data_IF_077374988411
#
_entry.id   IF_077374988411
#
_cell.length_a   1.000
_cell.length_b   1.000
_cell.length_c   1.000
_cell.angle_alpha   90.00
_cell.angle_beta   90.00
_cell.angle_gamma   90.00
#
_symmetry.space_group_name_H-M   'P 1'
#
loop_
_entity.id
_entity.type
_entity.pdbx_description
1 polymer ?
#
# COMPACT_ATOMS: atom_id res chain seq x y z
N UNK A 1 19.68 22.43 2.67
CA UNK A 1 18.40 22.79 3.22
C UNK A 1 17.81 21.78 1.76
N UNK A 2 16.32 20.91 1.82
CA UNK A 2 15.90 19.92 1.48
C UNK A 2 14.57 21.19 1.27
N UNK A 3 14.29 21.48 0.05
CA UNK A 3 13.10 22.15 -0.22
C UNK A 3 11.53 20.93 -0.44
N UNK A 4 11.10 21.40 0.78
CA UNK A 4 9.74 20.33 0.22
C UNK A 4 8.65 21.59 0.49
N UNK A 5 7.76 21.09 -0.63
CA UNK A 5 6.85 21.73 -1.28
C UNK A 5 5.60 21.57 0.62
N UNK A 6 4.56 22.24 0.73
CA UNK A 6 3.59 22.30 1.69
C UNK A 6 2.55 21.77 0.86
N UNK A 7 2.43 20.58 0.40
CA UNK A 7 1.54 19.59 -0.11
C UNK A 7 0.41 19.34 0.75
N UNK A 8 0.67 19.35 1.25
CA UNK A 8 -0.09 18.63 3.06
C UNK A 8 -0.11 17.17 3.15
N UNK A 9 1.21 16.65 2.38
CA UNK A 9 1.13 15.02 2.16
C UNK A 9 2.57 15.02 2.96
N UNK A 10 2.62 14.04 3.79
CA UNK A 10 3.64 13.43 4.42
C UNK A 10 4.29 12.00 3.99
N UNK A 11 4.87 12.57 2.33
CA UNK A 11 5.57 12.19 1.64
C UNK A 11 7.21 11.61 1.66
N UNK A 12 7.60 10.50 1.00
CA UNK A 12 9.40 10.12 1.25
C UNK A 12 9.97 11.49 1.69
N UNK A 13 9.68 12.65 0.67
CA UNK A 13 10.63 14.27 1.00
C UNK A 13 10.59 15.06 2.26
N UNK A 14 9.08 14.59 2.62
CA UNK A 14 8.74 14.89 4.03
C UNK A 14 9.24 14.49 5.23
N UNK A 15 8.95 12.98 5.10
CA UNK A 15 9.95 11.79 5.71
C UNK A 15 11.53 12.44 5.63
N UNK A 16 12.25 12.29 4.83
CA UNK A 16 13.40 12.93 4.38
C UNK A 16 13.66 14.01 5.49
N UNK A 17 12.81 15.33 5.60
CA UNK A 17 13.36 16.28 5.81
C UNK A 17 12.97 16.51 7.36
N UNK A 18 12.21 15.48 7.94
CA UNK A 18 11.40 15.23 9.10
C UNK A 18 12.92 14.39 10.13
N UNK A 19 13.38 13.59 9.44
CA UNK A 19 14.79 12.84 9.50
C UNK A 19 15.69 13.82 9.97
N UNK A 20 16.24 14.52 9.05
CA UNK A 20 17.01 15.83 8.93
C UNK A 20 17.33 16.36 10.18
N UNK A 21 15.57 17.27 10.21
CA UNK A 21 15.69 18.01 11.20
C UNK A 21 15.51 17.08 12.76
N UNK A 22 15.52 16.37 13.09
CA UNK A 22 15.64 15.21 14.28
C UNK A 22 17.30 15.10 14.42
N UNK A 23 17.49 14.57 13.54
CA UNK A 23 19.16 14.60 13.34
C UNK A 23 20.31 15.53 13.62
N UNK A 24 19.93 16.91 12.96
CA UNK A 24 19.85 18.29 13.35
C UNK A 24 19.88 18.24 14.91
N UNK A 25 18.61 18.27 15.27
CA UNK A 25 18.07 18.90 16.69
C UNK A 25 18.57 17.57 17.76
N UNK A 26 19.60 16.61 17.62
CA UNK A 26 19.71 15.31 18.53
C UNK A 26 18.72 15.24 19.12
N UNK A 27 17.47 14.90 18.36
CA UNK A 27 15.78 14.25 18.72
C UNK A 27 16.36 12.21 18.04
N UNK A 28 15.73 11.77 18.41
CA UNK A 28 15.73 10.20 18.12
C UNK A 28 15.01 10.50 16.65
N UNK A 29 15.85 9.92 15.57
CA UNK A 29 15.69 9.85 14.25
C UNK A 29 14.82 8.87 13.98
N UNK A 30 13.72 8.71 14.07
CA UNK A 30 12.31 7.56 13.72
C UNK A 30 11.89 8.10 12.52
N UNK A 31 12.15 9.77 11.84
CA UNK A 31 11.16 10.12 10.92
C UNK A 31 9.49 10.70 11.49
N UNK A 32 9.13 10.54 12.94
CA UNK A 32 8.02 10.74 13.63
C UNK A 32 7.62 12.15 14.03
N UNK A 33 6.58 12.69 13.91
CA UNK A 33 6.71 14.32 13.91
C UNK A 33 5.52 14.23 15.50
N UNK A 34 6.48 13.51 16.41
CA UNK A 34 5.95 13.17 17.51
C UNK A 34 6.34 14.67 18.80
N UNK A 35 5.58 14.77 19.73
CA UNK A 35 5.52 15.96 21.11
C UNK A 35 6.73 16.38 21.12
N UNK A 36 8.04 15.91 20.94
CA UNK A 36 9.66 16.77 21.41
C UNK A 36 10.35 17.14 19.69
N UNK A 37 9.63 16.67 18.76
CA UNK A 37 9.89 17.06 17.23
C UNK A 37 8.90 18.53 17.37
N UNK A 38 8.03 18.57 17.66
CA UNK A 38 6.87 19.39 17.66
C UNK A 38 7.46 20.79 18.35
N UNK A 39 7.73 20.34 19.77
CA UNK A 39 8.28 21.20 20.51
C UNK A 39 9.54 22.45 19.89
N UNK A 40 10.94 21.15 19.36
CA UNK A 40 11.69 21.38 18.92
C UNK A 40 11.48 22.21 17.88
N UNK A 41 10.45 22.22 16.33
CA UNK A 41 10.42 22.96 15.72
C UNK A 41 9.43 24.42 16.29
N UNK A 42 8.79 24.50 17.12
CA UNK A 42 8.53 25.11 17.77
C UNK A 42 9.45 26.70 18.43
N UNK A 43 10.51 25.80 18.84
CA UNK A 43 11.39 26.17 19.74
C UNK A 43 13.01 26.26 19.07
N UNK A 44 12.76 26.06 17.75
CA UNK A 44 13.66 26.54 16.42
C UNK A 44 13.81 27.59 15.93
N UNK A 45 14.53 28.74 16.00
CA UNK A 45 14.20 30.08 15.77
C UNK A 45 14.36 30.06 14.18
N UNK A 46 13.60 30.68 13.40
CA UNK A 46 13.89 30.52 11.66
C UNK A 46 14.88 30.99 10.97
N UNK A 47 15.73 30.79 10.82
CA UNK A 47 16.91 30.71 9.93
C UNK A 47 16.82 31.08 8.62
N UNK A 48 16.46 32.71 8.28
CA UNK A 48 16.49 32.93 7.04
C UNK A 48 17.83 32.19 6.19
N UNK A 49 17.69 31.68 4.80
CA UNK A 49 18.86 31.36 4.32
C UNK A 49 19.66 32.11 4.15
N UNK A 50 21.41 32.22 4.16
CA UNK A 50 22.49 32.87 3.98
C UNK A 50 21.78 33.39 2.44
N UNK A 51 21.68 34.31 1.54
CA UNK A 51 22.31 35.02 0.25
C UNK A 51 23.39 34.58 -0.20
N UNK A 52 23.27 33.73 -1.06
CA UNK A 52 24.33 33.54 -2.02
C UNK A 52 24.33 34.22 -3.25
N UNK A 53 24.63 35.58 -3.67
CA UNK A 53 24.47 36.18 -4.90
C UNK A 53 24.68 35.07 -6.63
N UNK A 54 24.10 34.57 -7.31
CA UNK A 54 24.30 34.55 -8.40
C UNK A 54 23.83 35.46 -9.86
N UNK A 55 24.35 36.62 -10.21
CA UNK A 55 23.88 37.31 -11.28
C UNK A 55 24.01 36.61 -12.54
N UNK A 56 23.04 36.53 -13.01
CA UNK A 56 23.28 36.26 -14.93
C UNK A 56 21.80 36.02 -15.53
N UNK A 57 21.21 37.18 -15.65
CA UNK A 57 20.43 37.24 -17.22
C UNK A 57 19.96 36.23 -18.02
N UNK A 58 18.90 36.07 -18.16
CA UNK A 58 17.46 37.46 -18.79
C UNK A 58 16.51 36.71 -19.50
N UNK A 59 15.14 37.55 -20.04
CA UNK A 59 14.12 37.26 -21.04
C UNK A 59 13.16 36.33 -21.07
N UNK A 60 12.34 36.81 -20.76
CA UNK A 60 10.35 37.08 -21.67
C UNK A 60 9.83 35.47 -21.73
N UNK A 61 8.71 35.05 -21.89
CA UNK A 61 7.64 35.84 -22.12
C UNK A 61 6.31 35.15 -21.56
N UNK A 62 5.06 35.58 -21.65
CA UNK A 62 3.91 35.45 -20.76
C UNK A 62 3.05 34.19 -21.83
N UNK A 63 1.81 33.87 -21.33
CA UNK A 63 1.06 32.19 -21.51
C UNK A 63 0.39 32.92 -22.76
N UNK A 64 -1.09 31.94 -23.12
CA UNK A 64 -1.50 30.59 -22.42
C UNK A 64 -2.20 29.75 -23.35
N UNK A 65 -2.72 29.26 -23.03
CA UNK A 65 -4.14 28.15 -23.78
C UNK A 65 -3.77 26.51 -23.75
N UNK A 66 -5.10 26.33 -23.55
CA UNK A 66 -5.65 25.17 -23.56
C UNK A 66 -5.91 23.88 -24.82
N UNK A 67 -6.13 22.78 -24.47
CA UNK A 67 -7.09 21.65 -25.12
C UNK A 67 -6.37 20.74 -25.91
N UNK A 68 -6.73 19.55 -25.59
CA UNK A 68 -6.61 18.09 -26.88
C UNK A 68 -5.45 17.52 -27.20
N UNK A 69 -5.13 16.49 -26.67
CA UNK A 69 -4.86 15.26 -27.71
C UNK A 69 -3.60 15.00 -28.67
N UNK A 70 -3.06 13.95 -27.97
CA UNK A 70 -1.73 13.43 -28.94
C UNK A 70 -0.63 12.47 -28.05
N UNK A 71 -1.15 11.47 -29.06
CA UNK A 71 -0.43 9.86 -29.09
C UNK A 71 0.74 9.85 -29.35
N UNK A 72 1.82 9.11 -29.46
CA UNK A 72 2.73 8.86 -29.59
C UNK A 72 4.00 8.89 -28.96
N UNK A 73 5.05 8.45 -28.84
CA UNK A 73 5.09 6.72 -28.89
C UNK A 73 7.08 6.52 -28.74
N UNK A 74 6.79 4.82 -28.26
CA UNK A 74 8.31 4.52 -28.45
C UNK A 74 8.84 2.98 -27.98
N UNK A 75 8.73 2.14 -28.77
CA UNK A 75 9.27 0.82 -28.87
C UNK A 75 8.53 -0.23 -28.48
N UNK A 76 7.45 -0.91 -28.77
CA UNK A 76 7.04 -2.72 -28.69
C UNK A 76 6.02 -2.77 -29.79
N UNK A 77 6.61 -2.56 -31.42
CA UNK A 77 5.31 -3.25 -32.35
C UNK A 77 5.22 -4.57 -32.66
N UNK A 78 4.53 -5.37 -31.94
CA UNK A 78 4.34 -6.83 -32.27
C UNK A 78 3.77 -7.96 -31.12
N UNK A 79 3.60 -7.86 -29.60
CA UNK A 79 2.90 -8.13 -29.04
C UNK A 79 1.57 -8.72 -28.78
N UNK A 80 1.27 -6.95 -28.79
CA UNK A 80 -0.13 -6.94 -27.83
C UNK A 80 -1.11 -6.07 -28.83
N UNK A 81 -2.23 -6.84 -29.03
CA UNK A 81 -3.82 -6.21 -29.19
C UNK A 81 -3.72 -4.98 -28.65
N UNK A 82 -4.95 -3.75 -29.56
CA UNK A 82 -5.76 -3.27 -28.29
C UNK A 82 -6.66 -4.13 -27.62
N UNK A 83 -6.89 -4.04 -26.03
CA UNK A 83 -7.77 -4.45 -25.75
C UNK A 83 -9.28 -3.39 -25.85
N UNK A 84 -10.49 -3.95 -25.77
CA UNK A 84 -11.45 -4.02 -26.05
C UNK A 84 -11.89 -2.87 -25.04
N UNK A 85 -12.92 -1.57 -25.20
CA UNK A 85 -13.73 -0.97 -24.36
C UNK A 85 -14.36 -1.46 -23.34
N UNK A 86 -13.98 -1.05 -21.73
CA UNK A 86 -14.56 -1.35 -20.48
C UNK A 86 -16.39 -1.76 -20.94
N UNK A 87 -16.81 -1.10 -21.71
CA UNK A 87 -18.80 -0.71 -21.73
C UNK A 87 -18.58 -2.11 -22.71
N UNK A 88 -17.88 -2.57 -23.54
CA UNK A 88 -17.73 -3.73 -24.13
C UNK A 88 -18.22 -4.87 -23.91
N UNK A 89 -17.16 -5.24 -23.14
CA UNK A 89 -16.97 -6.42 -21.71
C UNK A 89 -18.33 -6.42 -21.00
N UNK A 90 -18.82 -5.20 -20.17
CA UNK A 90 -19.58 -5.29 -19.36
C UNK A 90 -20.61 -5.31 -20.16
N UNK A 91 -21.15 -4.94 -21.54
CA UNK A 91 -22.60 -5.31 -21.90
C UNK A 91 -22.22 -6.77 -22.71
N UNK A 92 -21.22 -6.70 -22.50
CA UNK A 92 -21.36 -8.46 -23.44
C UNK A 92 -20.92 -8.68 -24.73
N UNK A 93 -20.67 -7.82 -25.00
CA UNK A 93 -20.12 -7.20 -26.46
C UNK A 93 -18.61 -7.72 -27.03
N UNK A 94 -18.13 -7.92 -25.88
CA UNK A 94 -16.45 -8.56 -26.19
C UNK A 94 -16.11 -8.90 -24.82
N UNK A 95 -15.11 -9.63 -25.04
CA UNK A 95 -14.32 -10.42 -23.60
C UNK A 95 -12.84 -10.07 -23.83
N UNK A 96 -12.45 -9.96 -22.71
CA UNK A 96 -10.61 -9.43 -22.22
C UNK A 96 -10.27 -10.86 -22.16
N UNK A 97 -9.05 -10.92 -22.90
CA UNK A 97 -7.97 -12.27 -23.25
C UNK A 97 -6.88 -11.74 -22.88
N UNK A 98 -6.08 -12.84 -23.35
CA UNK A 98 -4.18 -12.93 -22.88
C UNK A 98 -3.87 -12.62 -24.43
N UNK A 99 -2.90 -11.57 -24.38
CA UNK A 99 -2.32 -10.90 -25.29
C UNK A 99 -3.21 -9.36 -25.82
N UNK A 100 -3.92 -8.89 -25.17
CA UNK A 100 -4.36 -7.66 -25.06
C UNK A 100 -3.95 -6.52 -24.17
N UNK A 101 -3.81 -5.84 -24.58
CA UNK A 101 -3.43 -4.31 -23.82
C UNK A 101 -4.15 -3.17 -23.87
N UNK A 102 -4.47 -2.55 -22.35
CA UNK A 102 -5.62 -1.73 -22.60
C UNK A 102 -6.20 -0.71 -21.28
N UNK A 103 -7.05 0.72 -21.24
CA UNK A 103 -7.20 0.45 -19.97
C UNK A 103 -8.70 -0.44 -19.48
N UNK A 104 -9.01 -1.05 -20.20
CA UNK A 104 -9.48 -2.10 -19.60
C UNK A 104 -9.43 -3.27 -18.64
N UNK A 105 -7.85 -3.70 -19.25
CA UNK A 105 -7.17 -4.55 -18.87
C UNK A 105 -6.49 -4.35 -17.22
N UNK A 106 -5.94 -2.42 -17.02
CA UNK A 106 -6.05 -2.26 -16.10
C UNK A 106 -7.37 -2.32 -15.05
N UNK A 107 -8.17 -2.40 -15.29
CA UNK A 107 -9.31 -2.03 -14.36
C UNK A 107 -9.46 -3.62 -13.93
N UNK A 108 -9.46 -4.75 -14.91
CA UNK A 108 -9.11 -6.30 -14.16
C UNK A 108 -7.91 -6.01 -13.24
N UNK A 109 -7.04 -5.51 -13.67
CA UNK A 109 -5.55 -5.94 -13.15
C UNK A 109 -5.53 -5.67 -11.49
N UNK A 110 -6.23 -4.35 -11.56
CA UNK A 110 -6.48 -3.40 -10.18
C UNK A 110 -7.43 -4.52 -9.38
N UNK A 111 -8.48 -4.69 -9.89
CA UNK A 111 -9.17 -5.28 -8.99
C UNK A 111 -9.11 -7.09 -8.80
N UNK A 112 -8.21 -7.56 -9.70
CA UNK A 112 -7.28 -8.45 -9.18
C UNK A 112 -6.33 -8.83 -8.21
N UNK A 113 -6.06 -7.39 -7.84
CA UNK A 113 -4.77 -7.40 -7.07
C UNK A 113 -3.44 -7.10 -7.94
N UNK A 114 -2.95 -8.11 -8.85
CA UNK A 114 -2.32 -8.09 -9.53
C UNK A 114 -1.15 -6.51 -10.08
N UNK A 115 -0.34 -6.68 -11.12
CA UNK A 115 0.35 -5.14 -11.16
C UNK A 115 -0.39 -5.07 -12.12
N UNK A 116 -0.49 -3.60 -12.07
CA UNK A 116 -1.37 -2.63 -13.68
C UNK A 116 -0.39 -2.16 -14.41
N UNK A 117 0.09 -3.19 -14.95
CA UNK A 117 0.45 -2.43 -16.42
C UNK A 117 -0.08 -2.40 -17.72
N UNK A 118 -1.86 -2.54 -17.64
CA UNK A 118 -2.07 -2.69 -18.85
C UNK A 118 -1.87 -3.59 -19.65
N UNK A 119 -1.07 -4.80 -19.56
CA UNK A 119 -1.07 -5.79 -20.18
C UNK A 119 -1.23 -7.20 -19.67
N UNK A 120 -2.38 -8.14 -20.69
CA UNK A 120 -3.26 -8.86 -20.39
C UNK A 120 -1.94 -9.98 -20.37
N UNK A 121 -1.11 -10.15 -19.99
CA UNK A 121 -0.26 -11.43 -19.91
C UNK A 121 -0.18 -12.78 -18.97
N UNK A 122 0.27 -14.00 -19.29
CA UNK A 122 0.29 -15.06 -18.47
C UNK A 122 0.28 -14.88 -17.22
N UNK A 123 0.71 -13.71 -16.34
CA UNK A 123 0.28 -13.40 -15.10
C UNK A 123 -0.97 -13.16 -14.74
N UNK A 124 -1.38 -11.91 -15.17
CA UNK A 124 -3.15 -11.53 -15.60
C UNK A 124 -4.29 -12.77 -15.92
N UNK A 125 -3.71 -13.06 -16.89
CA UNK A 125 -4.58 -14.75 -17.12
C UNK A 125 -4.69 -15.96 -15.77
N UNK A 126 -3.37 -16.34 -15.31
CA UNK A 126 -3.55 -17.06 -13.99
C UNK A 126 -4.21 -16.21 -13.20
N UNK A 127 -3.97 -15.52 -12.52
CA UNK A 127 -5.14 -14.44 -11.57
C UNK A 127 -6.49 -14.19 -11.71
N UNK A 128 -6.79 -14.43 -13.08
CA UNK A 128 -8.22 -14.68 -13.63
C UNK A 128 -8.51 -15.86 -13.57
N UNK A 129 -7.92 -17.08 -13.64
CA UNK A 129 -8.66 -18.57 -13.57
C UNK A 129 -8.09 -18.36 -11.82
N UNK A 130 -7.44 -18.17 -11.19
CA UNK A 130 -7.23 -18.14 -10.02
C UNK A 130 -8.65 -17.84 -9.34
N UNK A 131 -9.22 -16.44 -9.64
CA UNK A 131 -10.26 -15.83 -9.29
C UNK A 131 -11.68 -16.34 -9.82
N UNK A 132 -11.75 -16.70 -11.07
CA UNK A 132 -12.48 -17.38 -11.34
C UNK A 132 -13.12 -19.16 -10.67
N UNK A 133 -11.76 -20.17 -10.33
CA UNK A 133 -11.67 -21.18 -9.34
C UNK A 133 -12.48 -20.72 -7.75
N UNK A 134 -11.92 -19.68 -7.54
CA UNK A 134 -12.20 -19.34 -5.69
C UNK A 134 -13.79 -18.80 -6.13
N UNK A 135 -14.21 -17.92 -7.26
CA UNK A 135 -15.43 -17.68 -6.67
C UNK A 135 -17.01 -19.09 -7.45
N UNK A 136 -16.70 -19.92 -7.69
CA UNK A 136 -17.02 -21.30 -8.11
C UNK A 136 -17.55 -21.00 -9.39
N UNK A 137 -16.74 -20.36 -10.26
CA UNK A 137 -17.76 -19.86 -11.61
C UNK A 137 -17.49 -21.29 -13.07
N UNK A 138 -18.86 -21.27 -13.77
CA UNK A 138 -18.68 -22.52 -14.12
C UNK A 138 -17.60 -23.00 -15.07
N UNK A 139 -16.67 -21.17 -15.82
CA UNK A 139 -15.36 -21.49 -16.44
C UNK A 139 -14.33 -20.90 -15.88
N UNK A 140 -13.04 -21.67 -15.98
CA UNK A 140 -11.88 -21.15 -15.49
C UNK A 140 -10.70 -21.05 -16.63
N UNK A 141 -10.93 -20.63 -17.63
CA UNK A 141 -10.30 -20.13 -18.72
C UNK A 141 -9.26 -19.50 -18.68
N UNK A 142 -9.58 -18.29 -17.84
CA UNK A 142 -8.80 -16.77 -17.85
C UNK A 142 -9.21 -16.10 -18.81
N UNK A 143 -10.49 -15.59 -19.18
CA UNK A 143 -11.36 -14.76 -20.13
C UNK A 143 -12.02 -14.25 -19.21
N UNK A 144 -12.33 -13.07 -19.43
CA UNK A 144 -13.04 -12.15 -18.85
C UNK A 144 -13.86 -11.79 -19.56
N UNK A 145 -15.40 -12.03 -19.72
CA UNK A 145 -16.84 -12.31 -20.30
C UNK A 145 -17.87 -11.03 -19.23
N UNK A 146 -18.92 -10.64 -19.77
CA UNK A 146 -19.67 -9.91 -18.49
C UNK A 146 -19.96 -10.15 -17.38
N UNK A 147 -19.70 -11.76 -16.85
CA UNK A 147 -20.40 -12.34 -15.81
C UNK A 147 -19.15 -12.38 -14.97
N UNK A 148 -18.12 -13.13 -15.86
CA UNK A 148 -16.52 -12.99 -14.88
C UNK A 148 -15.91 -10.91 -14.47
N UNK A 149 -16.38 -10.22 -15.32
CA UNK A 149 -16.08 -9.09 -14.73
C UNK A 149 -17.18 -8.48 -13.98
N UNK A 150 -18.44 -9.13 -13.71
CA UNK A 150 -19.14 -8.36 -12.85
C UNK A 150 -18.72 -9.02 -11.10
N UNK A 151 -18.71 -9.92 -11.70
CA UNK A 151 -18.21 -10.80 -10.05
C UNK A 151 -16.98 -10.15 -9.39
N UNK A 152 -15.78 -9.81 -10.98
CA UNK A 152 -14.71 -9.23 -10.18
C UNK A 152 -15.20 -7.86 -9.83
N UNK A 153 -15.69 -7.45 -10.08
CA UNK A 153 -15.89 -5.97 -9.82
C UNK A 153 -16.96 -5.76 -8.59
N UNK A 154 -17.82 -7.13 -7.75
CA UNK A 154 -18.49 -6.90 -6.77
C UNK A 154 -17.69 -7.61 -5.86
N UNK A 155 -17.02 -8.06 -5.92
CA UNK A 155 -15.85 -9.17 -5.15
C UNK A 155 -14.74 -9.16 -5.83
N UNK A 156 -13.92 -8.22 -5.61
CA UNK A 156 -12.01 -7.98 -5.94
C UNK A 156 -11.40 -9.00 -5.28
N UNK A 157 -10.63 -9.53 -6.35
CA UNK A 157 -9.65 -10.32 -5.24
C UNK A 157 -9.02 -10.18 -4.00
N UNK A 158 -9.13 -11.14 -3.02
CA UNK A 158 -8.91 -10.66 -1.64
C UNK A 158 -9.88 -10.55 -0.78
N UNK A 159 -11.52 -10.01 -1.63
CA UNK A 159 -12.85 -9.28 -1.04
C UNK A 159 -12.56 -10.52 0.35
N UNK A 160 -13.43 -10.22 1.62
CA UNK A 160 -13.73 -10.78 2.75
C UNK A 160 -15.35 -10.78 2.94
N UNK A 161 -16.06 -11.94 2.81
CA UNK A 161 -16.81 -12.01 3.61
C UNK A 161 -17.53 -11.21 4.62
N UNK A 162 -18.89 -10.56 4.09
CA UNK A 162 -19.12 -9.24 4.74
C UNK A 162 -18.67 -8.20 4.84
N UNK A 163 -17.55 -7.64 4.22
CA UNK A 163 -16.61 -6.77 4.38
C UNK A 163 -17.46 -5.70 3.41
N UNK A 164 -17.54 -4.31 3.90
CA UNK A 164 -18.35 -3.11 3.29
C UNK A 164 -17.53 -2.80 2.22
N UNK A 165 -18.21 -1.86 0.97
CA UNK A 165 -17.58 -1.77 0.05
C UNK A 165 -16.48 -0.56 0.32
N UNK A 166 -16.54 0.76 1.54
CA UNK A 166 -16.08 1.06 1.96
C UNK A 166 -14.86 0.72 2.60
N UNK A 167 -14.98 -0.61 3.79
CA UNK A 167 -13.33 -1.13 3.69
C UNK A 167 -13.19 -1.68 2.56
N UNK A 168 -13.13 -2.47 1.70
CA UNK A 168 -12.68 -2.86 0.85
C UNK A 168 -11.59 -2.06 -0.19
N UNK A 169 -12.92 -0.50 -0.29
CA UNK A 169 -11.81 0.66 -0.73
C UNK A 169 -10.60 1.08 0.10
N UNK A 170 -10.86 0.67 1.31
CA UNK A 170 -9.72 1.21 2.21
C UNK A 170 -8.24 0.35 1.80
N UNK A 171 -8.73 -1.10 1.75
CA UNK A 171 -7.62 -2.18 1.84
C UNK A 171 -6.93 -1.66 0.55
N UNK A 172 -8.16 -1.35 -0.50
CA UNK A 172 -6.91 -1.62 -2.06
C UNK A 172 -6.18 -0.52 -2.19
N UNK A 173 -6.74 1.32 -1.53
CA UNK A 173 -5.85 2.11 -1.33
C UNK A 173 -4.73 1.58 -0.41
N UNK A 174 -4.59 1.27 0.75
CA UNK A 174 -3.65 0.68 1.36
C UNK A 174 -2.50 0.24 1.12
N UNK A 175 -3.22 -1.17 0.16
CA UNK A 175 -2.06 -1.70 -0.57
C UNK A 175 -1.66 -1.12 -1.76
N UNK A 176 -2.08 -0.58 -2.49
CA UNK A 176 -1.26 0.32 -3.50
C UNK A 176 -0.01 1.35 -2.81
N UNK A 177 -0.50 2.09 -2.10
CA UNK A 177 0.33 3.03 -1.46
C UNK A 177 1.56 2.71 -0.33
N UNK A 178 1.50 0.82 0.13
CA UNK A 178 2.61 0.28 0.56
C UNK A 178 3.26 -0.35 -0.19
N UNK A 179 2.40 -0.72 -1.64
CA UNK A 179 4.18 -1.27 -2.89
C UNK A 179 4.42 -0.30 -3.39
N UNK A 180 3.88 1.04 -3.56
CA UNK A 180 4.18 2.12 -4.08
C UNK A 180 5.40 2.91 -3.27
N UNK A 181 5.36 3.14 -2.03
CA UNK A 181 6.38 3.35 -0.99
C UNK A 181 7.29 2.39 -0.43
N UNK A 182 7.34 0.78 -1.15
CA UNK A 182 8.43 0.08 -0.45
C UNK A 182 8.99 -0.59 -1.91
N UNK A 183 8.52 -0.29 -3.06
CA UNK A 183 9.07 -0.73 -4.47
C UNK A 183 10.67 -0.50 -4.53
N UNK A 184 11.28 -1.51 -5.07
CA UNK A 184 12.71 -1.46 -4.88
C UNK A 184 13.62 -0.76 -4.10
N UNK A 185 12.64 -1.23 -2.68
CA UNK A 185 13.39 -0.85 -1.45
C UNK A 185 13.31 -2.24 -0.25
N UNK A 186 14.24 -2.06 0.61
CA UNK A 186 14.45 -3.41 1.52
C UNK A 186 13.98 -2.37 2.95
N UNK A 187 13.87 -3.36 3.78
CA UNK A 187 12.92 -3.35 4.98
C UNK A 187 14.39 -2.43 5.75
N UNK A 188 13.97 -1.13 6.38
CA UNK A 188 15.15 -0.57 7.06
C UNK A 188 14.99 -0.89 8.59
N UNK A 189 14.05 -1.52 9.39
CA UNK A 189 13.81 -2.15 10.46
C UNK A 189 12.83 -0.97 11.07
N UNK A 190 12.02 0.04 10.51
CA UNK A 190 10.96 0.66 11.04
C UNK A 190 10.08 0.56 10.61
N UNK A 191 9.59 -0.39 10.74
CA UNK A 191 8.39 -1.21 9.88
C UNK A 191 6.62 -0.27 10.50
N UNK A 192 6.84 -0.22 11.87
CA UNK A 192 5.72 0.97 12.92
C UNK A 192 5.61 1.74 12.18
N UNK A 193 6.91 2.78 11.87
CA UNK A 193 6.66 3.86 11.31
C UNK A 193 6.27 4.08 10.11
N UNK A 194 6.91 3.19 9.44
CA UNK A 194 6.59 3.12 7.53
C UNK A 194 4.59 2.75 7.46
N UNK A 195 4.25 1.58 8.03
CA UNK A 195 2.62 1.61 8.62
C UNK A 195 2.15 2.82 8.85
N UNK A 196 2.30 3.53 10.00
CA UNK A 196 1.78 4.58 10.23
C UNK A 196 1.76 5.57 8.97
N UNK A 197 2.40 6.22 8.37
CA UNK A 197 2.50 6.42 7.10
C UNK A 197 2.02 6.10 6.32
N UNK A 198 1.61 4.62 5.64
CA UNK A 198 0.71 4.45 4.91
C UNK A 198 -0.85 5.08 5.04
N UNK A 199 -0.84 4.71 6.44
CA UNK A 199 -2.37 4.64 7.54
C UNK A 199 -2.67 6.25 7.04
N UNK A 200 -2.13 7.25 7.16
CA UNK A 200 -1.87 8.60 6.96
C UNK A 200 -1.77 9.29 5.65
N UNK A 201 -1.23 8.06 4.41
CA UNK A 201 -1.38 8.45 2.86
C UNK A 201 -2.59 8.11 2.64
N UNK A 202 -3.21 6.90 3.21
CA UNK A 202 -4.69 6.53 3.25
C UNK A 202 -6.22 7.21 3.50
N UNK A 203 -5.32 8.53 4.07
CA UNK A 203 -6.66 9.17 5.16
C UNK A 203 -7.27 8.65 5.58
N UNK A 204 -6.28 7.05 6.34
CA UNK A 204 -7.23 6.22 7.07
C UNK A 204 -7.57 5.25 6.92
N UNK A 205 -8.07 4.08 7.67
CA UNK A 205 -7.71 2.58 7.52
C UNK A 205 -8.61 2.01 8.94
N UNK A 206 -10.28 1.56 8.69
CA UNK A 206 -11.37 2.13 9.42
C UNK A 206 -11.06 3.39 9.80
N UNK A 207 -10.97 3.53 11.75
CA UNK A 207 -11.29 5.14 12.14
C UNK A 207 -10.34 5.36 12.73
N UNK A 208 -8.68 5.04 12.01
CA UNK A 208 -7.51 5.32 12.08
C UNK A 208 -6.76 6.24 11.12
N UNK A 209 -6.79 7.39 11.40
CA UNK A 209 -6.16 8.59 10.03
C UNK A 209 -4.80 8.34 10.36
N UNK A 210 -4.70 9.20 12.02
CA UNK A 210 -3.15 9.12 11.95
C UNK A 210 -2.62 8.62 13.28
N UNK A 211 -2.17 7.73 13.41
CA UNK A 211 -1.75 6.65 14.60
C UNK A 211 -0.77 7.91 15.56
N UNK A 212 0.00 8.37 15.10
CA UNK A 212 0.77 9.31 15.45
C UNK A 212 0.13 10.69 16.54
N UNK A 213 -1.20 10.92 15.88
CA UNK A 213 -1.73 11.88 16.60
C UNK A 213 -3.31 11.19 17.91
N UNK A 214 -3.35 9.81 17.04
CA UNK A 214 -4.91 9.10 17.76
C UNK A 214 -4.36 8.43 19.03
N UNK A 215 -2.90 7.50 19.10
CA UNK A 215 -2.26 6.82 19.94
C UNK A 215 -1.03 7.91 20.49
N UNK A 216 -0.80 7.99 21.73
CA UNK A 216 0.29 8.49 22.56
C UNK A 216 1.66 7.81 21.82
N UNK A 217 2.57 8.41 21.03
CA UNK A 217 4.50 7.76 20.84
C UNK A 217 4.39 7.16 21.93
N UNK A 218 4.08 7.37 23.21
CA UNK A 218 4.85 6.22 24.39
C UNK A 218 3.76 5.26 24.46
N UNK A 219 2.58 4.78 24.03
CA UNK A 219 2.08 3.57 23.74
C UNK A 219 2.18 2.79 22.81
N UNK A 220 2.80 3.20 21.73
CA UNK A 220 3.28 2.01 20.54
C UNK A 220 4.71 2.21 19.64
N UNK A 221 5.88 2.36 20.89
CA UNK A 221 7.17 1.88 20.30
C UNK A 221 7.41 1.15 19.40
N UNK A 222 6.81 -0.40 19.48
CA UNK A 222 7.32 -1.14 18.45
C UNK A 222 5.48 -2.08 17.96
N UNK A 223 6.17 -2.71 17.11
CA UNK A 223 5.40 -3.24 16.18
C UNK A 223 3.96 -4.09 16.75
N UNK A 224 4.11 -5.09 18.03
CA UNK A 224 3.97 -5.80 18.74
C UNK A 224 2.22 -4.78 19.39
N UNK A 225 3.14 -3.48 20.11
CA UNK A 225 2.26 -2.54 20.82
C UNK A 225 0.49 -2.36 19.84
N UNK A 226 0.85 -2.59 18.70
CA UNK A 226 -0.25 -2.32 17.94
C UNK A 226 -1.16 -3.28 17.76
N UNK A 227 -0.85 -4.42 18.03
CA UNK A 227 -1.85 -5.85 18.30
C UNK A 227 -2.46 -5.45 19.66
N UNK A 228 -1.30 -5.72 20.69
CA UNK A 228 -2.00 -5.41 22.10
C UNK A 228 -3.03 -4.47 22.03
N UNK A 229 -2.35 -3.58 21.48
CA UNK A 229 -4.10 -2.43 21.74
C UNK A 229 -4.92 -2.66 21.34
N UNK A 230 -4.93 -2.92 19.78
CA UNK A 230 -5.85 -3.59 19.10
C UNK A 230 -7.25 -4.37 19.79
N UNK A 231 -6.38 -5.78 20.21
CA UNK A 231 -6.63 -6.79 20.90
C UNK A 231 -7.09 -6.42 22.54
N UNK A 232 -6.63 -5.65 23.18
CA UNK A 232 -6.86 -5.38 24.76
C UNK A 232 -8.48 -4.35 24.62
N UNK A 233 -8.42 -3.13 23.59
CA UNK A 233 -9.59 -2.70 23.71
C UNK A 233 -10.75 -2.87 22.64
N UNK A 234 -10.48 -4.40 21.79
CA UNK A 234 -10.82 -4.46 20.70
C UNK A 234 -10.88 -3.82 19.29
N UNK A 235 -10.42 -4.19 18.17
CA UNK A 235 -10.53 -4.13 17.41
C UNK A 235 -11.76 -3.00 16.50
N UNK A 236 -13.40 -3.58 16.87
CA UNK A 236 -13.69 -2.49 16.02
C UNK A 236 -14.36 -1.25 16.61
N UNK A 237 -13.82 -1.17 17.63
CA UNK A 237 -13.66 0.28 18.46
C UNK A 237 -13.03 1.51 17.19
N UNK A 238 -11.43 0.70 16.31
CA UNK A 238 -11.14 0.97 15.55
C UNK A 238 -11.93 1.45 13.71
N UNK A 239 -13.12 0.58 14.06
CA UNK A 239 -13.55 0.23 12.80
C UNK A 239 -12.61 -0.97 11.90
N UNK A 240 -12.05 -1.69 12.87
CA UNK A 240 -11.48 -2.68 12.07
C UNK A 240 -12.04 -4.12 13.01
N UNK A 241 -11.91 -5.00 12.06
CA UNK A 241 -11.84 -6.50 12.57
C UNK A 241 -10.71 -7.21 12.42
N UNK A 242 -10.36 -8.05 13.38
CA UNK A 242 -9.63 -8.94 13.78
C UNK A 242 -9.90 -10.42 13.37
N UNK A 243 -9.12 -10.83 11.45
CA UNK A 243 -9.29 -11.93 11.07
C UNK A 243 -8.72 -13.38 11.92
N UNK A 244 -9.74 -14.40 11.97
CA UNK A 244 -9.21 -15.34 12.71
C UNK A 244 -8.36 -16.67 11.72
N UNK A 245 -7.07 -16.36 11.73
CA UNK A 245 -6.48 -16.81 9.99
C UNK A 245 -5.08 -16.77 11.81
N UNK A 246 -4.24 -18.09 11.24
CA UNK A 246 -3.30 -18.62 11.97
C UNK A 246 -1.85 -18.33 11.02
N UNK A 247 -1.90 -18.09 9.86
CA UNK A 247 -0.80 -17.44 8.89
C UNK A 247 -0.72 -16.56 8.43
N UNK A 248 0.40 -15.61 8.58
CA UNK A 248 0.08 -14.53 7.67
C UNK A 248 0.11 -14.52 6.06
N UNK A 249 0.15 -15.90 5.64
CA UNK A 249 0.00 -16.07 4.31
C UNK A 249 -1.48 -16.16 4.06
N UNK A 250 -2.23 -16.24 4.55
CA UNK A 250 -3.40 -16.34 4.34
C UNK A 250 -3.91 -15.10 4.91
N UNK A 251 -3.47 -13.87 5.19
CA UNK A 251 -4.13 -12.88 5.06
C UNK A 251 -4.48 -11.82 3.91
N UNK A 252 -5.94 -11.76 3.73
CA UNK A 252 -6.16 -11.05 2.19
C UNK A 252 -5.58 -9.91 2.18
N UNK A 253 -5.28 -9.55 0.50
CA UNK A 253 -4.53 -8.26 0.09
C UNK A 253 -5.44 -6.69 1.39
N UNK A 254 -4.15 -5.60 1.33
CA UNK A 254 -4.20 -4.63 2.14
C UNK A 254 -4.70 -4.78 3.55
N UNK A 255 -4.42 -6.51 4.71
CA UNK A 255 -4.76 -6.48 6.07
C UNK A 255 -3.46 -5.93 6.57
N UNK A 256 -3.23 -5.00 7.92
CA UNK A 256 -2.65 -5.43 8.91
C UNK A 256 -2.08 -6.54 9.64
N UNK A 257 -0.88 -6.75 8.76
CA UNK A 257 -0.48 -8.18 9.55
C UNK A 257 0.82 -7.90 10.70
N UNK A 258 0.35 -7.76 11.61
CA UNK A 258 1.51 -8.21 12.87
C UNK A 258 2.20 -9.86 13.34
N UNK A 259 3.19 -9.48 13.63
CA UNK A 259 4.17 -10.63 13.66
C UNK A 259 5.33 -10.85 15.02
N UNK A 260 4.68 -11.45 15.83
CA UNK A 260 5.69 -11.09 16.92
C UNK A 260 7.26 -11.34 16.56
N UNK A 261 8.23 -11.06 17.72
CA UNK A 261 9.49 -11.14 17.35
C UNK A 261 9.74 -12.29 17.45
N UNK A 262 10.79 -13.05 17.08
CA UNK A 262 11.15 -14.14 16.84
C UNK A 262 10.91 -15.14 15.85
N UNK A 263 9.46 -14.98 15.23
CA UNK A 263 9.04 -15.56 14.18
C UNK A 263 9.91 -15.95 12.85
N UNK A 264 9.28 -16.06 12.05
CA UNK A 264 10.15 -16.37 10.68
C UNK A 264 9.97 -15.42 9.81
N UNK A 265 11.33 -14.42 9.47
CA UNK A 265 11.56 -13.25 9.03
C UNK A 265 11.59 -12.13 9.71
N UNK A 266 11.57 -12.19 10.73
CA UNK A 266 11.30 -11.06 11.48
C UNK A 266 12.61 -10.58 12.14
N UNK A 267 13.36 -9.36 12.24
CA UNK A 267 15.09 -9.74 12.22
C UNK A 267 14.84 -8.51 13.94
N UNK A 268 14.04 -7.64 14.61
CA UNK A 268 14.50 -7.54 15.80
C UNK A 268 13.65 -8.28 17.04
N UNK A 269 14.40 -8.10 17.73
CA UNK A 269 14.46 -9.53 19.18
C UNK A 269 13.10 -9.29 19.98
N UNK A 270 12.66 -8.07 19.73
CA UNK A 270 11.73 -7.76 20.75
C UNK A 270 10.57 -6.73 19.95
N UNK A 271 10.43 -5.79 19.18
CA UNK A 271 9.48 -5.27 18.44
C UNK A 271 8.34 -6.41 17.90
N UNK A 272 8.61 -7.09 17.23
CA UNK A 272 8.05 -8.01 16.46
C UNK A 272 8.13 -7.04 14.09
N UNK A 273 7.43 -7.81 13.66
CA UNK A 273 7.35 -6.81 12.54
C UNK A 273 5.47 -6.64 12.52
N UNK A 274 5.40 -5.34 12.06
CA UNK A 274 3.80 -4.95 11.40
C UNK A 274 3.78 -4.51 9.93
N UNK A 275 3.24 -5.27 8.98
CA UNK A 275 3.43 -5.06 7.89
C UNK A 275 1.95 -4.71 7.01
N UNK A 276 1.52 -4.65 5.61
CA UNK A 276 0.40 -4.53 4.52
C UNK A 276 1.10 -6.19 3.90
N UNK A 277 -0.14 -6.61 4.45
CA UNK A 277 -0.30 -7.91 3.40
C UNK A 277 -0.57 -7.71 1.95
N UNK A 278 0.34 -8.63 0.82
CA UNK A 278 0.06 -8.27 -0.93
C UNK A 278 -1.23 -9.55 -1.11
N UNK A 279 -1.71 -10.39 -0.23
CA UNK A 279 -2.69 -11.48 -0.81
C UNK A 279 -1.88 -12.47 -1.22
N UNK A 280 -0.80 -12.32 -1.73
CA UNK A 280 0.23 -13.38 -2.72
C UNK A 280 1.52 -14.17 -2.27
N UNK A 281 1.58 -13.60 -0.56
CA UNK A 281 2.83 -13.88 0.59
C UNK A 281 3.64 -12.49 0.09
N UNK A 282 3.75 -11.84 -0.45
CA UNK A 282 4.48 -10.47 -0.15
C UNK A 282 4.18 -9.97 0.89
N UNK A 283 4.86 -8.96 1.71
CA UNK A 283 4.76 -8.06 3.11
C UNK A 283 5.50 -6.84 2.66
N UNK A 284 4.66 -5.36 2.82
CA UNK A 284 5.37 -4.15 2.76
C UNK A 284 5.28 -3.35 4.18
N UNK A 285 6.85 -3.20 4.42
CA UNK A 285 7.08 -1.88 5.35
C UNK A 285 7.78 -1.26 5.83
N UNK A 286 8.25 -0.19 4.58
CA UNK A 286 9.38 0.28 3.94
C UNK A 286 9.61 -0.33 2.74
N UNK A 287 10.16 -1.48 3.15
CA UNK A 287 10.39 -2.29 1.32
C UNK A 287 9.72 -3.72 1.35
N UNK A 288 10.41 -4.65 0.56
CA UNK A 288 9.30 -5.84 0.09
C UNK A 288 9.85 -6.77 0.88
N UNK A 289 9.28 -7.59 1.58
CA UNK A 289 9.57 -8.67 2.35
C UNK A 289 8.52 -9.79 2.70
N UNK A 290 9.39 -10.66 3.72
CA UNK A 290 8.40 -11.87 3.62
C UNK A 290 9.05 -12.72 4.81
N UNK A 291 8.15 -13.36 5.43
CA UNK A 291 8.60 -14.66 6.64
C UNK A 291 8.71 -16.13 6.46
N UNK A 292 9.72 -16.24 5.52
CA UNK A 292 10.20 -17.29 5.18
C UNK A 292 9.42 -18.04 3.65
N UNK A 293 8.27 -18.41 3.88
CA UNK A 293 7.39 -19.03 2.74
C UNK A 293 5.91 -19.79 3.52
N UNK A 294 4.62 -20.12 2.67
CA UNK A 294 4.21 -20.70 4.00
C UNK A 294 4.81 -21.83 4.72
N UNK A 295 5.32 -22.56 3.93
CA UNK A 295 6.15 -23.81 4.19
C UNK A 295 6.86 -23.54 5.95
N UNK A 296 8.02 -22.68 5.32
CA UNK A 296 8.77 -22.27 6.70
C UNK A 296 7.81 -22.01 8.04
N UNK A 297 6.90 -21.36 7.70
CA UNK A 297 6.39 -20.79 8.70
C UNK A 297 5.27 -22.05 9.45
N UNK A 298 4.47 -22.70 9.05
CA UNK A 298 3.69 -23.59 9.08
C UNK A 298 4.86 -24.82 9.69
N UNK A 299 5.90 -24.93 9.38
CA UNK A 299 6.90 -25.71 10.02
C UNK A 299 7.66 -25.22 11.56
N UNK A 300 7.64 -23.79 11.45
CA UNK A 300 8.18 -23.43 12.26
C UNK A 300 7.75 -22.83 13.84
N UNK A 301 7.87 -24.14 15.10
CA UNK A 301 7.17 -23.60 16.24
C UNK A 301 7.33 -21.96 17.19
N UNK A 302 8.14 -21.49 16.08
CA UNK A 302 8.48 -20.08 16.83
C UNK A 302 7.41 -19.15 15.91
N UNK A 303 6.46 -19.76 14.87
CA UNK A 303 5.80 -18.99 14.24
C UNK A 303 4.62 -18.43 15.30
N UNK A 304 4.23 -17.32 14.94
CA UNK A 304 3.74 -16.63 16.02
C UNK A 304 3.04 -15.45 15.21
N UNK A 305 1.61 -15.48 14.83
CA UNK A 305 0.72 -14.49 14.22
C UNK A 305 0.09 -13.69 15.49
N UNK A 306 0.48 -12.65 16.06
CA UNK A 306 -0.69 -11.53 17.06
C UNK A 306 -1.80 -11.12 16.37
N UNK A 307 -1.41 -10.76 15.27
CA UNK A 307 -2.94 -10.57 14.67
C UNK A 307 -2.84 -9.73 13.10
N UNK A 308 -4.04 -10.19 12.30
CA UNK A 308 -4.44 -9.70 11.01
C UNK A 308 -5.81 -8.92 10.96
N UNK A 309 -5.22 -7.36 10.41
CA UNK A 309 -6.68 -6.78 10.62
C UNK A 309 -7.31 -5.84 9.64
N UNK A 310 -8.59 -6.01 9.40
CA UNK A 310 -8.94 -5.31 8.13
C UNK A 310 -10.39 -4.55 8.83
N UNK A 311 -10.31 -3.49 7.81
CA UNK A 311 -11.58 -2.62 7.96
C UNK A 311 -12.95 -3.10 7.72
N UNK A 312 -13.83 -2.43 8.68
CA UNK A 312 -15.27 -2.78 8.61
C UNK A 312 -16.34 -1.99 8.04
#
# INVERSE_FOLDING_TARGET
MVHVTADGIFGPQTLHAVETFQRTHHLVVDGVVGPKTLHALEHTPNHKPPHHGGSGTGGTEAPPDHHHGGDGGGGSHGKWSPAPPLADVQSGKAILHEGEKGGSVRHVQRLLGVDTDGEFGPGTRAAVVAFQHEHHMQHHDGKVDAHTLHIIEKHPAGSISGESHAGSAQRSRMLGIARSASEGKRPDGRCYAHVCQFLIACRGYGKIKNPFQQFPSSALPFAHDFADLMNSHGPKRFGLERLSISSPYDAPAGSIVVVKAGSPGTHHPTAGDIAIADGHGNFFNGGMMGYGGPAVWNSSPRAHLLGCYVPV
#
